data_IF_708770504516
#
_entry.id   IF_708770504516
#
_cell.length_a   1.000
_cell.length_b   1.000
_cell.length_c   1.000
_cell.angle_alpha   90.00
_cell.angle_beta   90.00
_cell.angle_gamma   90.00
#
_symmetry.space_group_name_H-M   'P 1'
#
loop_
_entity.id
_entity.type
_entity.pdbx_description
1 polymer ?
#
# COMPACT_ATOMS: atom_id res chain seq x y z
N UNK A 1 -19.85 24.69 -27.85
CA UNK A 1 -19.61 24.48 -26.31
C UNK A 1 -18.30 23.79 -25.98
N UNK A 2 -17.46 24.41 -24.83
CA UNK A 2 -15.69 24.24 -24.45
C UNK A 2 -15.79 23.36 -24.01
N UNK A 3 -14.57 21.97 -23.90
CA UNK A 3 -14.57 21.47 -22.97
C UNK A 3 -14.92 21.76 -21.11
N UNK A 4 -14.52 22.81 -20.95
CA UNK A 4 -14.81 23.50 -19.51
C UNK A 4 -16.31 23.46 -19.39
N UNK A 5 -17.00 23.79 -20.43
CA UNK A 5 -18.64 24.49 -20.64
C UNK A 5 -19.04 22.61 -20.30
N UNK A 6 -18.58 21.85 -20.97
CA UNK A 6 -19.26 20.51 -20.67
C UNK A 6 -19.15 19.85 -19.63
N UNK A 7 -18.01 19.83 -18.99
CA UNK A 7 -17.54 19.47 -17.93
C UNK A 7 -18.43 20.24 -16.48
N UNK A 8 -18.37 21.50 -16.91
CA UNK A 8 -19.17 22.27 -15.68
C UNK A 8 -21.16 21.79 -16.00
N UNK A 9 -21.34 20.81 -16.86
CA UNK A 9 -22.62 20.59 -16.91
C UNK A 9 -22.51 19.11 -16.51
N UNK A 10 -21.75 18.19 -16.92
CA UNK A 10 -22.05 16.92 -16.70
C UNK A 10 -21.00 17.10 -14.93
N UNK A 11 -20.69 17.80 -14.15
CA UNK A 11 -20.53 17.98 -12.70
C UNK A 11 -21.64 18.88 -12.02
N UNK A 12 -22.79 19.34 -13.05
CA UNK A 12 -23.90 19.75 -12.30
C UNK A 12 -24.93 18.40 -12.23
N UNK A 13 -25.11 17.65 -13.46
CA UNK A 13 -25.51 16.34 -13.03
C UNK A 13 -25.47 15.82 -12.02
N UNK A 14 -23.66 15.61 -12.05
CA UNK A 14 -23.20 14.74 -10.64
C UNK A 14 -23.88 15.21 -9.31
N UNK A 15 -23.92 16.17 -9.45
CA UNK A 15 -24.47 17.03 -8.11
C UNK A 15 -25.77 17.30 -8.02
N UNK A 16 -26.11 16.84 -9.09
CA UNK A 16 -28.15 16.89 -8.14
C UNK A 16 -28.52 18.15 -9.08
N UNK A 17 -27.97 19.20 -9.46
CA UNK A 17 -28.88 20.25 -10.48
C UNK A 17 -28.57 20.11 -11.96
N UNK A 18 -30.23 20.21 -12.17
CA UNK A 18 -30.27 20.37 -13.61
C UNK A 18 -29.68 21.25 -13.73
N UNK A 19 -28.87 21.33 -14.97
CA UNK A 19 -28.06 22.53 -15.60
C UNK A 19 -28.39 23.25 -16.83
N UNK A 20 -30.14 23.38 -16.83
CA UNK A 20 -31.21 23.83 -17.78
C UNK A 20 -31.84 25.04 -16.75
N UNK A 21 -31.68 25.09 -15.65
CA UNK A 21 -33.04 25.83 -15.06
C UNK A 21 -32.30 25.85 -13.26
N UNK A 22 -31.00 25.28 -13.05
CA UNK A 22 -30.36 24.99 -11.59
C UNK A 22 -30.87 24.63 -10.65
N UNK A 23 -32.10 23.81 -10.85
CA UNK A 23 -32.88 23.05 -9.56
C UNK A 23 -32.35 21.66 -9.12
N UNK A 24 -32.46 21.58 -7.93
CA UNK A 24 -32.02 20.48 -7.30
C UNK A 24 -33.08 19.43 -7.46
N UNK A 25 -32.34 18.08 -7.95
CA UNK A 25 -33.23 16.77 -8.13
C UNK A 25 -32.24 15.69 -7.35
N UNK A 26 -33.40 14.55 -6.56
CA UNK A 26 -32.90 13.45 -6.18
C UNK A 26 -32.22 12.45 -6.43
N UNK A 27 -31.10 12.38 -6.74
CA UNK A 27 -30.46 11.41 -7.56
C UNK A 27 -31.24 9.83 -7.35
N UNK A 28 -31.71 9.62 -6.15
CA UNK A 28 -31.95 8.38 -5.82
C UNK A 28 -33.60 7.95 -6.49
N UNK A 29 -34.04 9.27 -7.02
CA UNK A 29 -35.34 9.11 -8.31
C UNK A 29 -34.76 9.10 -9.64
N UNK A 30 -33.49 8.71 -9.88
CA UNK A 30 -33.25 8.24 -11.48
C UNK A 30 -32.17 7.40 -11.26
N UNK A 31 -31.68 7.32 -12.71
CA UNK A 31 -30.93 6.10 -13.22
C UNK A 31 -29.52 6.42 -12.82
N UNK A 32 -29.14 7.97 -12.31
CA UNK A 32 -27.98 8.49 -11.96
C UNK A 32 -27.46 8.39 -10.52
N UNK A 33 -28.66 7.70 -9.74
CA UNK A 33 -28.71 6.80 -8.37
C UNK A 33 -27.91 5.48 -8.14
N UNK A 34 -27.94 4.71 -9.62
CA UNK A 34 -27.71 4.01 -9.37
C UNK A 34 -26.08 3.43 -9.89
N UNK A 35 -25.36 2.67 -8.94
CA UNK A 35 -24.30 2.05 -8.67
C UNK A 35 -23.54 2.42 -10.17
N UNK A 36 -23.68 1.23 -11.36
CA UNK A 36 -23.07 1.45 -12.07
C UNK A 36 -23.54 2.62 -13.09
N UNK A 37 -24.13 3.16 -13.08
CA UNK A 37 -24.50 4.42 -13.94
C UNK A 37 -23.55 5.58 -13.51
N UNK A 38 -24.16 5.80 -12.31
CA UNK A 38 -22.75 6.76 -11.57
C UNK A 38 -21.23 6.34 -12.04
N UNK A 39 -20.85 5.45 -11.66
CA UNK A 39 -19.31 4.82 -11.77
C UNK A 39 -19.34 5.46 -13.08
N UNK A 40 -19.57 4.89 -14.16
CA UNK A 40 -19.62 5.29 -15.73
C UNK A 40 -19.62 6.47 -15.90
N UNK A 41 -20.58 7.37 -15.47
CA UNK A 41 -20.50 8.78 -15.64
C UNK A 41 -19.23 9.56 -15.04
N UNK A 42 -18.80 9.23 -13.59
CA UNK A 42 -17.83 9.99 -12.80
C UNK A 42 -16.29 9.28 -14.08
N UNK A 43 -16.20 7.68 -13.99
CA UNK A 43 -15.65 7.92 -15.46
C UNK A 43 -15.21 8.49 -16.30
N UNK A 44 -16.71 8.96 -17.20
CA UNK A 44 -16.45 10.09 -18.14
C UNK A 44 -16.36 11.16 -17.69
N UNK A 45 -16.64 11.64 -16.65
CA UNK A 45 -15.94 12.84 -16.18
C UNK A 45 -14.55 13.04 -16.00
N UNK A 46 -14.57 12.13 -15.29
CA UNK A 46 -12.81 11.95 -14.79
C UNK A 46 -11.64 11.85 -16.15
N UNK A 47 -12.26 11.46 -17.50
CA UNK A 47 -11.35 10.98 -18.30
C UNK A 47 -11.68 12.07 -19.29
N UNK A 48 -12.73 13.47 -19.52
CA UNK A 48 -13.35 14.16 -19.86
C UNK A 48 -12.53 15.25 -19.02
N UNK A 49 -12.05 15.30 -17.80
CA UNK A 49 -11.48 16.31 -16.85
C UNK A 49 -9.87 16.29 -17.09
N UNK A 50 -9.37 14.88 -17.53
CA UNK A 50 -7.78 14.11 -18.10
C UNK A 50 -8.23 15.18 -19.05
N UNK A 51 -7.75 16.54 -19.45
CA UNK A 51 -6.61 17.01 -20.04
C UNK A 51 -5.41 16.67 -19.18
N UNK A 52 -4.53 15.69 -19.57
CA UNK A 52 -3.24 16.13 -18.98
C UNK A 52 -2.45 17.22 -19.42
N UNK A 53 -2.85 18.14 -18.70
CA UNK A 53 -1.83 19.21 -18.56
C UNK A 53 -0.49 18.20 -17.49
N UNK A 54 0.49 17.61 -18.36
CA UNK A 54 1.27 16.79 -17.88
C UNK A 54 1.85 17.65 -16.71
N UNK A 55 1.63 17.42 -15.54
CA UNK A 55 2.58 18.48 -14.36
C UNK A 55 3.54 17.32 -14.43
N UNK A 56 4.72 18.27 -15.13
CA UNK A 56 5.67 18.18 -15.62
C UNK A 56 6.52 18.20 -14.29
N UNK A 57 7.17 17.27 -13.78
CA UNK A 57 7.91 16.88 -12.68
C UNK A 57 8.96 17.88 -13.05
N UNK A 58 9.15 19.07 -12.06
CA UNK A 58 10.20 20.05 -12.52
C UNK A 58 11.37 19.75 -11.06
N UNK A 59 11.97 18.82 -10.73
CA UNK A 59 12.84 18.70 -10.21
C UNK A 59 14.16 18.24 -10.65
N UNK A 60 15.26 19.42 -10.76
CA UNK A 60 16.84 19.41 -11.56
C UNK A 60 17.59 18.02 -11.55
N UNK A 61 17.80 17.63 -12.30
CA UNK A 61 19.24 16.50 -12.47
C UNK A 61 20.11 16.91 -11.28
N UNK A 62 20.18 18.42 -11.18
CA UNK A 62 21.42 18.65 -9.88
C UNK A 62 20.60 18.39 -8.74
N UNK A 63 19.97 18.08 -8.60
CA UNK A 63 19.14 17.98 -7.27
C UNK A 63 18.90 16.52 -6.70
N UNK A 64 19.05 15.68 -7.49
CA UNK A 64 18.98 14.24 -8.02
C UNK A 64 20.52 13.55 -7.93
N UNK A 65 21.50 14.60 -8.39
CA UNK A 65 22.85 13.80 -8.29
C UNK A 65 23.40 14.18 -7.16
N UNK A 66 23.04 15.50 -6.63
CA UNK A 66 23.71 15.90 -5.07
C UNK A 66 22.71 14.86 -3.99
N UNK A 67 21.48 14.70 -3.95
CA UNK A 67 20.93 14.10 -3.49
C UNK A 67 21.35 12.35 -3.51
N UNK A 68 21.52 11.50 -4.81
CA UNK A 68 22.64 10.46 -4.81
C UNK A 68 23.74 10.29 -4.15
N UNK A 69 24.70 11.57 -4.01
CA UNK A 69 26.09 11.17 -2.98
C UNK A 69 25.68 11.72 -1.99
N UNK A 70 25.06 12.45 -1.35
CA UNK A 70 24.34 12.25 -0.20
C UNK A 70 24.52 11.17 0.87
N UNK A 71 23.34 10.16 -0.07
CA UNK A 71 23.47 8.84 0.30
C UNK A 71 23.92 7.74 0.13
N UNK A 72 25.34 8.16 -0.86
CA UNK A 72 25.87 7.32 -0.66
C UNK A 72 27.25 7.74 0.14
N UNK A 73 27.04 8.76 0.97
CA UNK A 73 27.72 9.20 1.52
C UNK A 73 27.76 9.02 3.35
N UNK A 74 26.43 8.79 3.56
CA UNK A 74 26.19 7.72 4.26
C UNK A 74 25.78 6.34 3.68
N UNK A 75 26.69 5.62 3.11
CA UNK A 75 26.54 4.29 2.66
C UNK A 75 25.31 3.54 2.38
N UNK A 76 24.42 4.18 1.51
CA UNK A 76 23.24 3.85 0.77
C UNK A 76 23.91 3.76 -0.54
N UNK A 77 23.70 2.77 -1.17
CA UNK A 77 23.35 2.89 -2.73
C UNK A 77 22.02 3.37 -3.04
N UNK A 78 21.81 4.54 -3.68
CA UNK A 78 20.87 5.29 -4.11
C UNK A 78 19.93 4.57 -5.38
N UNK A 79 18.86 4.11 -4.70
CA UNK A 79 17.69 4.01 -5.87
C UNK A 79 16.33 4.74 -5.87
N UNK A 80 15.71 4.36 -7.26
CA UNK A 80 14.65 5.18 -7.70
C UNK A 80 13.67 5.67 -6.20
N UNK A 81 13.16 4.63 -5.29
CA UNK A 81 12.06 4.21 -4.93
C UNK A 81 12.76 4.77 -3.38
N UNK A 82 13.92 4.83 -3.15
CA UNK A 82 14.90 5.60 -2.19
C UNK A 82 14.53 7.07 -2.12
N UNK A 83 15.23 7.54 -3.58
CA UNK A 83 14.53 9.18 -3.79
C UNK A 83 13.47 9.31 -3.39
N UNK A 84 12.34 8.49 -3.69
CA UNK A 84 10.79 9.60 -4.06
C UNK A 84 10.37 9.23 -2.22
N UNK A 85 11.10 8.56 -1.37
CA UNK A 85 10.81 8.59 -0.32
C UNK A 85 11.31 9.70 0.80
N UNK A 86 12.77 10.12 0.19
CA UNK A 86 13.59 10.87 0.59
C UNK A 86 12.75 12.19 0.04
N UNK A 87 12.16 12.46 -0.88
CA UNK A 87 11.49 14.24 -1.68
C UNK A 87 10.54 13.75 -0.96
N UNK A 88 9.54 13.19 -0.79
CA UNK A 88 7.74 13.42 -0.01
C UNK A 88 8.64 13.46 1.12
N UNK A 89 9.49 13.07 1.88
CA UNK A 89 9.63 13.15 3.58
C UNK A 89 8.30 11.90 4.07
N UNK A 90 9.11 10.73 2.94
CA UNK A 90 8.32 9.22 3.96
C UNK A 90 8.59 9.19 5.52
N UNK A 91 7.23 8.92 6.22
CA UNK A 91 7.55 8.24 7.73
C UNK A 91 7.96 6.68 7.37
N UNK A 92 7.87 6.34 6.62
CA UNK A 92 8.44 5.34 6.56
C UNK A 92 10.17 4.58 6.49
N UNK A 93 11.01 5.83 6.62
CA UNK A 93 12.38 6.26 6.67
C UNK A 93 12.75 6.26 8.16
N UNK A 94 13.56 5.58 8.63
CA UNK A 94 13.49 5.26 9.95
C UNK A 94 14.87 6.03 10.28
N UNK A 95 15.62 5.72 9.57
CA UNK A 95 17.20 6.44 9.95
C UNK A 95 17.10 7.69 9.83
N UNK A 96 17.30 8.14 11.29
CA UNK A 96 17.56 9.87 10.95
C UNK A 96 18.50 10.53 10.48
N UNK A 97 19.62 10.19 9.99
CA UNK A 97 20.53 11.19 8.92
C UNK A 97 19.85 11.54 7.77
N UNK A 98 19.12 10.30 6.90
CA UNK A 98 18.21 10.11 6.01
C UNK A 98 17.04 11.45 5.74
N UNK A 99 17.01 12.41 6.90
CA UNK A 99 15.92 13.54 7.21
C UNK A 99 16.78 14.32 7.78
N UNK A 100 17.85 14.50 7.68
CA UNK A 100 18.45 15.25 6.93
C UNK A 100 19.05 15.90 6.26
N UNK A 101 18.86 15.40 5.49
CA UNK A 101 19.56 15.13 3.78
C UNK A 101 18.37 16.75 3.29
N UNK A 102 19.21 17.41 2.61
CA UNK A 102 18.50 18.74 2.08
C UNK A 102 17.44 18.78 1.48
N UNK A 103 16.77 17.48 0.39
CA UNK A 103 16.00 17.03 -0.39
C UNK A 103 14.77 16.20 0.30
N UNK A 104 15.10 16.25 1.86
CA UNK A 104 14.28 15.54 2.64
C UNK A 104 12.88 16.27 2.55
N UNK A 105 11.45 15.70 2.22
CA UNK A 105 10.13 16.44 2.45
C UNK A 105 10.34 17.51 1.22
N UNK A 106 11.43 18.07 0.76
CA UNK A 106 11.19 19.02 -0.40
C UNK A 106 10.10 19.38 -1.16
N UNK A 107 9.74 18.02 -1.33
CA UNK A 107 8.66 17.95 -3.04
C UNK A 107 7.29 17.01 -2.07
N UNK A 108 6.99 17.26 -0.85
CA UNK A 108 5.94 16.99 -0.20
C UNK A 108 4.71 17.73 -1.02
N UNK A 109 3.81 17.72 -0.71
CA UNK A 109 2.37 17.43 -1.45
C UNK A 109 2.54 18.92 -3.00
N UNK A 110 3.76 18.94 -3.47
CA UNK A 110 4.05 19.28 -4.71
C UNK A 110 3.93 18.00 -5.94
N UNK A 111 4.26 17.09 -5.95
CA UNK A 111 4.15 16.12 -6.86
C UNK A 111 3.53 14.34 -5.89
N UNK A 112 2.80 13.78 -6.57
CA UNK A 112 2.55 12.95 -5.92
C UNK A 112 3.41 11.63 -6.54
N UNK A 113 3.42 10.36 -5.40
CA UNK A 113 4.47 9.51 -5.56
C UNK A 113 4.83 9.06 -6.80
N UNK A 114 3.76 8.93 -7.54
CA UNK A 114 3.74 8.17 -8.76
C UNK A 114 4.12 9.15 -10.19
N UNK A 115 4.30 10.13 -10.08
CA UNK A 115 4.72 11.20 -10.67
C UNK A 115 6.40 11.50 -10.93
N UNK A 116 7.13 11.35 -9.69
CA UNK A 116 8.23 11.57 -8.44
C UNK A 116 9.04 10.32 -9.19
N UNK A 117 8.37 8.58 -9.23
CA UNK A 117 9.01 7.99 -9.19
C UNK A 117 9.30 7.69 -10.63
N UNK A 118 8.27 8.12 -11.48
CA UNK A 118 8.10 8.49 -13.57
C UNK A 118 9.24 8.98 -13.91
N UNK A 119 9.32 10.31 -13.43
CA UNK A 119 10.32 11.10 -13.30
C UNK A 119 11.93 10.64 -12.97
N UNK A 120 11.80 9.83 -11.83
CA UNK A 120 13.48 9.33 -11.39
C UNK A 120 13.44 7.96 -12.43
N UNK A 121 12.61 7.38 -13.07
CA UNK A 121 13.02 6.16 -13.94
C UNK A 121 13.69 6.91 -15.39
N UNK A 122 13.48 8.03 -15.53
CA UNK A 122 13.48 8.28 -16.99
C UNK A 122 14.78 9.26 -16.39
N UNK A 123 14.76 9.77 -15.63
CA UNK A 123 16.56 10.19 -15.11
C UNK A 123 17.38 8.53 -14.76
N UNK A 124 17.19 7.46 -14.14
CA UNK A 124 17.85 6.39 -14.15
C UNK A 124 18.39 5.87 -15.57
N UNK A 125 17.20 6.11 -16.61
CA UNK A 125 17.29 5.37 -17.92
C UNK A 125 18.49 6.22 -18.33
N UNK A 126 18.87 7.84 -18.43
CA UNK A 126 19.96 8.46 -19.18
C UNK A 126 20.84 8.43 -18.04
N UNK A 127 20.84 7.82 -16.65
CA UNK A 127 22.13 7.84 -15.81
C UNK A 127 21.87 7.35 -15.36
N UNK A 128 22.41 5.50 -15.49
CA UNK A 128 21.80 3.88 -14.70
C UNK A 128 22.68 3.93 -13.89
N UNK A 129 24.36 4.83 -14.06
CA UNK A 129 24.92 4.72 -13.09
C UNK A 129 25.30 5.18 -11.72
N UNK A 130 24.46 6.30 -11.87
CA UNK A 130 24.01 7.34 -10.36
C UNK A 130 23.09 7.42 -10.18
N UNK A 131 21.93 6.62 -10.44
CA UNK A 131 21.03 6.22 -9.41
C UNK A 131 20.52 4.71 -10.23
N UNK A 132 20.36 3.94 -8.82
CA UNK A 132 19.38 2.56 -9.65
C UNK A 132 18.05 2.66 -9.97
N UNK A 133 17.29 1.18 -10.39
CA UNK A 133 16.06 1.31 -10.81
C UNK A 133 15.91 0.53 -9.45
N UNK A 134 16.44 -0.55 -8.95
CA UNK A 134 15.83 -1.12 -8.24
C UNK A 134 16.91 -1.01 -6.58
N UNK A 135 16.18 -1.50 -5.60
CA UNK A 135 17.62 -1.41 -4.27
C UNK A 135 18.46 -2.29 -4.36
N UNK A 136 19.81 -2.08 -4.09
CA UNK A 136 20.66 -3.42 -4.26
C UNK A 136 20.23 -3.75 -3.19
N UNK A 137 20.76 -5.37 -2.58
CA UNK A 137 20.95 -6.05 -1.21
C UNK A 137 22.06 -5.34 -0.36
N UNK A 138 21.02 -4.34 0.25
CA UNK A 138 21.97 -2.96 1.09
C UNK A 138 21.16 -2.76 2.69
N UNK A 139 21.72 -2.05 3.32
CA UNK A 139 20.76 -1.14 4.15
C UNK A 139 19.76 -0.35 3.67
N UNK A 140 18.61 -1.45 4.58
CA UNK A 140 17.27 -1.36 4.59
C UNK A 140 16.73 0.30 4.90
N UNK A 141 16.09 1.25 4.10
CA UNK A 141 15.83 2.13 4.86
C UNK A 141 14.74 2.70 5.89
N UNK A 142 13.77 1.00 5.75
CA UNK A 142 12.85 0.88 7.30
C UNK A 142 13.40 -0.38 8.05
N UNK A 143 13.58 -0.13 9.07
CA UNK A 143 13.94 -0.74 9.98
C UNK A 143 13.14 -1.93 10.71
N UNK A 144 13.34 -2.64 9.94
CA UNK A 144 12.24 -3.90 10.16
C UNK A 144 12.92 -5.03 10.88
N UNK A 145 13.33 -5.37 12.23
CA UNK A 145 14.37 -6.26 12.72
C UNK A 145 13.73 -7.52 12.96
N UNK A 146 12.44 -7.88 13.15
CA UNK A 146 11.62 -8.95 13.14
C UNK A 146 11.76 -9.78 12.11
N UNK A 147 12.38 -9.26 11.27
CA UNK A 147 12.40 -10.23 9.41
C UNK A 147 13.44 -10.97 9.65
N UNK A 148 14.66 -10.62 11.00
CA UNK A 148 15.63 -11.77 11.57
C UNK A 148 15.04 -12.92 11.78
N UNK A 149 13.82 -12.99 12.56
CA UNK A 149 13.33 -13.87 13.15
C UNK A 149 13.04 -15.21 12.11
N UNK A 150 13.77 -16.31 12.33
CA UNK A 150 13.66 -17.69 11.29
C UNK A 150 12.82 -18.58 11.70
N UNK A 151 11.90 -18.43 12.54
CA UNK A 151 10.79 -19.17 12.78
C UNK A 151 9.76 -20.05 11.65
N UNK A 152 9.68 -19.24 10.48
CA UNK A 152 9.29 -20.10 9.54
C UNK A 152 10.10 -20.64 8.17
N UNK A 153 11.80 -20.59 8.47
CA UNK A 153 12.33 -21.07 7.96
C UNK A 153 13.12 -22.04 8.30
N UNK A 154 12.76 -22.44 10.03
CA UNK A 154 13.38 -23.87 10.31
C UNK A 154 12.66 -24.86 10.17
N UNK A 155 13.47 -26.43 10.26
CA UNK A 155 12.93 -27.27 10.34
C UNK A 155 10.86 -27.68 10.60
N UNK A 156 10.73 -27.84 9.27
CA UNK A 156 8.84 -27.92 9.78
C UNK A 156 8.28 -28.87 10.01
N UNK A 157 7.95 -28.50 11.47
CA UNK A 157 6.98 -29.19 11.69
C UNK A 157 5.22 -28.82 12.25
N UNK A 158 4.89 -30.21 12.41
CA UNK A 158 3.34 -30.13 12.51
C UNK A 158 2.54 -30.85 13.57
N UNK A 159 1.89 -30.56 14.62
CA UNK A 159 1.49 -30.98 15.48
C UNK A 159 0.01 -30.57 15.71
N UNK A 160 -0.91 -29.64 14.50
CA UNK A 160 -2.26 -29.59 14.51
C UNK A 160 -2.77 -31.13 13.92
N UNK A 161 -3.61 -31.11 15.04
CA UNK A 161 -4.77 -32.73 14.54
C UNK A 161 -5.69 -31.81 14.08
N UNK A 162 -7.01 -32.55 13.35
CA UNK A 162 -8.19 -32.31 12.69
C UNK A 162 -9.03 -31.65 13.22
N UNK A 163 -8.79 -31.30 15.00
CA UNK A 163 -10.15 -30.82 15.89
C UNK A 163 -9.43 -29.39 15.83
N UNK A 164 -8.46 -29.39 16.26
CA UNK A 164 -7.61 -28.18 16.33
C UNK A 164 -7.78 -27.09 15.17
N UNK A 165 -7.56 -27.82 14.38
CA UNK A 165 -7.30 -26.96 12.84
C UNK A 165 -8.67 -26.71 12.44
N UNK A 166 -9.85 -27.28 13.01
CA UNK A 166 -10.78 -26.99 12.88
C UNK A 166 -11.42 -26.05 13.58
N UNK A 167 -11.18 -26.00 14.84
CA UNK A 167 -11.22 -24.95 16.12
C UNK A 167 -10.95 -23.47 15.61
N UNK A 168 -9.59 -23.56 14.78
CA UNK A 168 -8.72 -22.27 14.79
C UNK A 168 -9.58 -21.82 13.74
N UNK A 169 -10.01 -22.75 12.08
CA UNK A 169 -10.95 -22.07 11.73
C UNK A 169 -11.86 -21.66 11.61
N UNK A 170 -12.54 -22.04 12.93
CA UNK A 170 -14.29 -21.58 13.29
C UNK A 170 -13.63 -19.98 13.95
N UNK A 171 -12.90 -20.14 14.59
CA UNK A 171 -12.53 -18.84 15.84
C UNK A 171 -12.11 -17.89 14.94
N UNK A 172 -10.77 -17.72 13.75
CA UNK A 172 -10.56 -17.15 12.28
C UNK A 172 -12.08 -16.57 11.86
N UNK A 173 -12.96 -17.72 11.30
CA UNK A 173 -14.14 -17.28 10.31
C UNK A 173 -15.00 -16.24 11.14
N UNK A 174 -15.46 -16.59 12.61
CA UNK A 174 -15.80 -15.53 13.15
C UNK A 174 -15.76 -14.31 13.53
N UNK A 175 -14.45 -14.08 13.43
CA UNK A 175 -13.74 -12.50 13.41
C UNK A 175 -14.26 -11.31 12.60
N UNK A 176 -14.85 -12.11 11.20
CA UNK A 176 -15.49 -11.65 10.04
C UNK A 176 -14.42 -10.75 9.63
N UNK A 177 -15.55 -9.93 8.16
CA UNK A 177 -14.16 -9.07 7.41
C UNK A 177 -15.20 -7.99 8.08
N UNK A 178 -13.90 -6.74 8.41
CA UNK A 178 -13.89 -5.44 8.88
C UNK A 178 -14.82 -4.41 7.93
N UNK A 179 -13.95 -4.56 6.49
CA UNK A 179 -14.32 -4.28 5.22
C UNK A 179 -15.47 -5.04 4.59
N UNK A 180 -16.05 -5.12 5.09
CA UNK A 180 -17.62 -5.81 4.26
C UNK A 180 -18.03 -4.97 3.57
N UNK A 181 -18.67 -5.08 2.13
CA UNK A 181 -19.26 -4.80 1.36
C UNK A 181 -18.94 -3.88 -0.21
N UNK A 182 -20.06 -3.76 -1.41
CA UNK A 182 -19.65 -3.44 -2.56
C UNK A 182 -18.69 -2.58 -2.94
N UNK A 183 -18.17 -1.84 -2.50
CA UNK A 183 -16.85 -1.36 -3.05
C UNK A 183 -15.67 -1.36 -2.31
N UNK A 184 -15.00 -2.57 -2.35
CA UNK A 184 -13.64 -2.97 -2.50
C UNK A 184 -12.85 -2.54 -3.76
N UNK A 185 -12.05 -2.03 -4.30
CA UNK A 185 -11.30 -1.66 -5.50
C UNK A 185 -10.98 -3.08 -5.85
N UNK A 186 -11.06 -3.29 -6.67
CA UNK A 186 -11.03 -4.42 -7.63
C UNK A 186 -9.85 -5.56 -7.20
N UNK A 187 -8.56 -4.74 -6.99
CA UNK A 187 -7.47 -5.53 -6.52
C UNK A 187 -7.51 -6.33 -5.35
N UNK A 188 -8.62 -5.04 -4.21
CA UNK A 188 -8.72 -5.96 -3.54
C UNK A 188 -10.02 -7.41 -2.94
N UNK A 189 -10.79 -7.39 -4.30
CA UNK A 189 -11.99 -8.68 -4.47
C UNK A 189 -11.21 -9.44 -4.88
N UNK A 190 -9.80 -9.28 -6.06
CA UNK A 190 -9.01 -10.24 -6.68
C UNK A 190 -8.30 -11.06 -5.36
N UNK A 191 -7.86 -10.39 -5.00
CA UNK A 191 -6.61 -11.23 -3.63
C UNK A 191 -7.75 -11.77 -2.71
N UNK A 192 -9.33 -11.21 -2.50
CA UNK A 192 -10.07 -11.95 -1.68
C UNK A 192 -10.69 -13.41 -2.10
N UNK A 193 -10.40 -13.91 -3.52
CA UNK A 193 -10.48 -15.14 -3.92
C UNK A 193 -9.79 -15.73 -3.31
N UNK A 194 -8.06 -16.05 -2.99
CA UNK A 194 -7.57 -16.87 -2.63
C UNK A 194 -7.04 -16.50 -1.31
N UNK A 195 -7.45 -15.32 -0.56
CA UNK A 195 -7.20 -15.13 1.01
C UNK A 195 -8.25 -14.33 0.80
N UNK A 196 -9.76 -14.97 1.63
CA UNK A 196 -10.55 -14.74 2.54
C UNK A 196 -10.44 -13.28 2.93
N UNK A 197 -9.39 -13.08 3.80
CA UNK A 197 -9.30 -12.13 4.77
C UNK A 197 -7.90 -11.36 4.30
N UNK A 198 -7.70 -11.35 3.19
CA UNK A 198 -6.91 -10.32 2.48
C UNK A 198 -6.99 -8.62 3.10
N UNK A 199 -6.08 -7.73 3.14
CA UNK A 199 -6.03 -6.81 3.59
C UNK A 199 -6.95 -5.95 4.77
N UNK A 200 -7.36 -7.17 5.47
CA UNK A 200 -8.10 -6.79 6.75
C UNK A 200 -6.78 -6.51 8.04
N UNK A 201 -6.85 -5.60 8.81
CA UNK A 201 -5.67 -5.47 9.81
C UNK A 201 -5.94 -6.63 10.52
N UNK A 202 -4.21 -6.77 11.23
CA UNK A 202 -4.70 -7.80 12.02
C UNK A 202 -4.93 -7.35 13.71
N UNK A 203 -5.93 -7.63 13.77
CA UNK A 203 -6.55 -7.39 15.61
C UNK A 203 -6.34 -8.28 16.48
N UNK A 204 -6.13 -7.50 18.04
CA UNK A 204 -5.34 -8.31 19.10
C UNK A 204 -6.17 -9.86 18.95
N UNK A 205 -7.24 -10.23 18.53
CA UNK A 205 -7.86 -11.89 18.70
C UNK A 205 -7.49 -12.59 17.69
N UNK A 206 -7.00 -11.33 16.47
CA UNK A 206 -6.85 -12.43 15.26
C UNK A 206 -5.02 -13.10 15.87
N UNK A 207 -4.19 -11.79 16.15
CA UNK A 207 -2.92 -12.07 16.89
C UNK A 207 -3.14 -12.95 17.95
N UNK A 208 -3.78 -13.25 18.53
CA UNK A 208 -4.14 -14.31 19.48
C UNK A 208 -4.21 -15.52 19.11
N UNK A 209 -4.52 -16.03 18.34
CA UNK A 209 -5.40 -16.96 17.54
C UNK A 209 -3.67 -17.65 16.57
N UNK A 210 -3.07 -16.55 15.90
CA UNK A 210 -1.75 -16.74 15.36
C UNK A 210 -0.85 -17.28 16.05
N UNK A 211 -0.74 -16.52 17.19
CA UNK A 211 0.59 -17.10 18.43
C UNK A 211 -0.19 -18.62 18.79
N UNK A 212 -1.38 -19.00 18.80
CA UNK A 212 -1.74 -20.38 19.49
C UNK A 212 -1.52 -21.13 18.07
N UNK A 213 -1.71 -20.82 17.11
CA UNK A 213 -1.64 -21.46 16.11
C UNK A 213 -0.15 -22.13 15.66
N UNK A 214 0.68 -21.15 15.58
CA UNK A 214 2.50 -21.10 16.09
C UNK A 214 2.94 -22.04 16.77
N UNK A 215 2.20 -22.12 18.10
CA UNK A 215 2.37 -23.52 18.91
C UNK A 215 2.72 -24.66 18.37
N UNK A 216 2.18 -24.81 17.07
CA UNK A 216 1.22 -26.13 16.76
C UNK A 216 1.71 -26.22 15.47
N UNK A 217 2.08 -25.51 14.67
CA UNK A 217 3.08 -25.48 13.62
C UNK A 217 3.62 -24.10 12.94
N UNK A 218 4.50 -24.41 12.29
CA UNK A 218 5.45 -23.07 11.69
C UNK A 218 5.36 -23.23 10.06
N UNK A 219 4.71 -24.36 8.82
CA UNK A 219 4.37 -24.88 8.02
C UNK A 219 2.93 -23.04 7.46
N UNK A 220 4.00 -22.74 6.84
CA UNK A 220 3.22 -21.24 6.39
C UNK A 220 1.97 -21.91 5.85
N UNK A 221 1.54 -22.63 4.94
CA UNK A 221 0.97 -22.73 3.94
C UNK A 221 -0.44 -23.56 4.67
N UNK A 222 -0.10 -24.15 5.64
CA UNK A 222 -1.33 -24.46 6.40
C UNK A 222 -2.03 -23.38 7.29
N UNK A 223 -0.84 -22.54 7.85
CA UNK A 223 -1.41 -21.30 8.52
C UNK A 223 -2.28 -20.17 7.57
N UNK A 224 -1.81 -20.54 6.38
CA UNK A 224 -2.45 -19.35 5.37
C UNK A 224 -4.05 -19.75 4.82
N UNK A 225 -3.84 -21.54 4.75
CA UNK A 225 -5.37 -21.97 4.94
C UNK A 225 -6.04 -21.80 6.12
N UNK A 226 -5.80 -21.67 7.38
CA UNK A 226 -6.22 -21.46 8.47
C UNK A 226 -6.89 -19.78 8.24
N UNK A 227 -6.18 -19.22 7.91
CA UNK A 227 -6.15 -17.77 8.19
C UNK A 227 -6.66 -16.91 7.27
N UNK A 228 -6.40 -17.48 6.10
CA UNK A 228 -7.15 -16.93 4.67
C UNK A 228 -6.07 -15.53 4.62
N UNK A 229 -5.15 -15.73 4.41
CA UNK A 229 -3.97 -14.74 4.27
C UNK A 229 -2.83 -15.18 3.80
N UNK A 230 -2.22 -13.61 2.80
CA UNK A 230 -1.22 -14.83 2.19
C UNK A 230 0.05 -14.83 2.94
N UNK A 231 0.80 -15.66 2.03
CA UNK A 231 2.22 -15.93 2.85
C UNK A 231 2.51 -14.99 3.67
N UNK A 232 3.37 -14.15 2.80
CA UNK A 232 4.22 -12.98 2.73
C UNK A 232 3.59 -12.36 4.40
N UNK A 233 2.13 -12.15 4.45
CA UNK A 233 1.11 -11.17 5.46
C UNK A 233 1.51 -12.03 6.91
N UNK A 234 1.10 -13.41 6.84
CA UNK A 234 1.18 -14.21 7.82
C UNK A 234 2.87 -14.12 8.49
N UNK A 235 3.88 -14.29 7.51
CA UNK A 235 5.36 -14.62 7.82
C UNK A 235 5.34 -13.43 8.62
N UNK A 236 5.26 -11.90 8.07
CA UNK A 236 5.40 -10.62 9.01
C UNK A 236 4.63 -10.58 10.30
N UNK A 237 3.71 -10.91 10.29
CA UNK A 237 2.38 -10.42 11.60
C UNK A 237 3.18 -11.84 12.46
N UNK A 238 3.56 -12.82 12.07
CA UNK A 238 4.15 -14.29 13.25
C UNK A 238 6.13 -13.39 13.56
N UNK A 239 6.69 -13.47 12.67
CA UNK A 239 7.90 -12.69 13.13
C UNK A 239 7.63 -11.52 14.00
N UNK A 240 6.75 -10.22 13.35
CA UNK A 240 6.97 -9.50 14.26
C UNK A 240 6.11 -9.79 15.79
N UNK A 241 5.22 -10.74 16.03
CA UNK A 241 5.09 -11.34 17.12
C UNK A 241 5.49 -11.86 18.13
N UNK A 242 6.79 -12.73 17.59
CA UNK A 242 7.65 -13.29 17.75
C UNK A 242 8.81 -12.33 18.71
N UNK A 243 9.22 -11.15 17.76
CA UNK A 243 10.14 -10.18 18.08
C UNK A 243 9.34 -9.27 18.51
N UNK A 244 8.58 -8.98 19.31
CA UNK A 244 7.63 -8.14 20.15
C UNK A 244 7.38 -8.99 21.86
N UNK A 245 7.40 -10.30 21.50
CA UNK A 245 7.33 -10.75 22.92
C UNK A 245 8.98 -11.25 23.55
N UNK A 246 10.01 -11.31 22.84
CA UNK A 246 11.25 -11.07 23.13
C UNK A 246 11.92 -9.77 23.64
N UNK A 247 11.34 -9.38 23.19
CA UNK A 247 11.46 -7.48 23.52
C UNK A 247 10.82 -7.29 24.87
N UNK A 248 9.52 -7.61 24.86
CA UNK A 248 8.85 -7.73 26.32
C UNK A 248 9.79 -8.23 27.34
N UNK A 249 10.56 -9.21 27.26
CA UNK A 249 10.89 -10.17 28.12
C UNK A 249 12.22 -9.58 28.78
N UNK A 250 12.66 -9.00 28.00
CA UNK A 250 13.88 -7.97 27.95
C UNK A 250 14.21 -6.97 28.80
N UNK A 251 12.70 -6.03 28.68
CA UNK A 251 12.73 -5.30 29.71
C UNK A 251 12.20 -5.16 31.10
#
# INVERSE_FOLDING_TARGET
MTDQALINLLDSIRNGVDPRNGEFFKKENTRLGEPPVRRAFNRLIKELATNPEKVEVDVPDGVISATCEELRALGYQPCVTQLVKVFIGSRSIVDRNLKGLQSYNRYRGIYTRDLLHTHLIAYHRKHPNVLLELPALGKATVHEPWREVDFFREAPFDKLDDAKDLELRRAVQALGLRKTDDRLPAYMATARINYPRAFEPWVRDEQALLIEAMCYTNQVDKLVAIFGRSASSLEKAGQKLIYDSQQSRVA
#
